data_IF_259984041800
#
_entry.id   IF_259984041800
#
_cell.length_a   1.000
_cell.length_b   1.000
_cell.length_c   1.000
_cell.angle_alpha   90.00
_cell.angle_beta   90.00
_cell.angle_gamma   90.00
#
_symmetry.space_group_name_H-M   'P 1'
#
loop_
_entity.id
_entity.type
_entity.pdbx_description
1 polymer ?
#
# COMPACT_ATOMS: atom_id res chain seq x y z
N UNK A 1 -16.14 15.31 -4.36
CA UNK A 1 -15.27 16.18 -3.81
C UNK A 1 -14.23 15.27 -3.59
N UNK A 2 -12.63 15.38 -3.61
CA UNK A 2 -12.13 14.22 -3.16
C UNK A 2 -10.75 14.68 -2.51
N UNK A 3 -10.33 14.51 -1.26
CA UNK A 3 -8.75 14.89 -0.95
C UNK A 3 -8.25 13.61 -1.08
N UNK A 4 -7.00 14.32 -1.60
CA UNK A 4 -5.73 13.15 -2.32
C UNK A 4 -4.55 13.55 -1.58
N UNK A 5 -3.72 12.32 -0.63
CA UNK A 5 -2.24 12.92 0.29
C UNK A 5 -1.68 12.59 -1.39
N UNK A 6 -0.84 13.86 -1.99
CA UNK A 6 0.18 13.36 -3.05
C UNK A 6 1.46 13.20 -2.44
N UNK A 7 1.46 13.44 -1.11
CA UNK A 7 2.79 13.27 -0.58
C UNK A 7 3.06 11.71 -0.22
N UNK A 8 1.88 10.53 -0.53
CA UNK A 8 1.97 9.54 -0.13
C UNK A 8 2.28 8.57 -1.71
N UNK A 9 1.23 9.19 -2.36
CA UNK A 9 1.39 8.37 -4.19
C UNK A 9 1.74 9.28 -5.41
N UNK A 10 1.95 10.56 -5.52
CA UNK A 10 2.16 11.34 -6.04
C UNK A 10 3.18 12.29 -6.22
N UNK A 11 4.67 11.87 -5.50
CA UNK A 11 5.76 12.15 -4.93
C UNK A 11 5.78 13.60 -5.01
N UNK A 12 4.84 14.33 -4.43
CA UNK A 12 5.16 15.54 -3.92
C UNK A 12 5.96 15.38 -2.12
N UNK A 13 6.40 16.12 -1.81
CA UNK A 13 6.99 16.25 -0.52
C UNK A 13 5.77 16.21 0.84
N UNK A 14 6.05 15.62 1.75
CA UNK A 14 5.40 15.55 3.05
C UNK A 14 4.01 16.70 3.62
N UNK A 15 3.27 16.37 4.10
CA UNK A 15 2.49 17.32 4.37
C UNK A 15 1.91 18.16 3.27
N UNK A 16 1.42 17.24 2.24
CA UNK A 16 1.00 18.25 1.33
C UNK A 16 -0.02 17.35 0.16
N UNK A 17 -1.35 17.89 -0.17
CA UNK A 17 -2.44 17.21 -0.61
C UNK A 17 -2.99 18.24 -1.19
N UNK A 18 -3.99 17.36 -2.57
CA UNK A 18 -5.15 17.80 -3.36
C UNK A 18 -6.44 18.07 -2.88
N UNK A 19 -7.03 19.20 -2.85
CA UNK A 19 -8.59 18.65 -2.95
C UNK A 19 -9.31 18.93 -4.47
N UNK A 20 -9.71 18.01 -4.80
CA UNK A 20 -10.48 17.92 -5.87
C UNK A 20 -11.75 18.61 -5.97
N UNK A 21 -12.25 19.03 -6.61
CA UNK A 21 -14.09 19.61 -6.66
C UNK A 21 -14.45 18.98 -8.20
N UNK A 22 -15.54 18.22 -7.91
CA UNK A 22 -16.46 17.84 -9.03
C UNK A 22 -17.07 19.08 -9.75
N UNK A 23 -17.97 19.07 -10.84
CA UNK A 23 -18.56 20.05 -11.62
C UNK A 23 -19.77 20.28 -10.96
N UNK A 24 -20.13 20.27 -10.17
CA UNK A 24 -21.41 20.15 -8.94
C UNK A 24 -20.84 20.72 -7.64
N UNK A 25 -20.26 21.34 -7.24
CA UNK A 25 -19.12 21.61 -6.09
C UNK A 25 -19.07 23.27 -6.32
N UNK A 26 -19.67 24.12 -5.81
CA UNK A 26 -19.17 25.25 -5.63
C UNK A 26 -17.90 25.52 -5.08
N UNK A 27 -16.83 25.37 -5.79
CA UNK A 27 -15.90 25.96 -5.66
C UNK A 27 -15.29 27.39 -4.65
N UNK A 28 -16.00 28.30 -5.27
CA UNK A 28 -15.80 29.76 -4.17
C UNK A 28 -16.43 29.63 -2.23
N UNK A 29 -17.26 28.34 -2.26
CA UNK A 29 -17.52 28.46 -1.01
C UNK A 29 -16.73 26.91 -0.09
N UNK A 30 -16.09 26.27 -1.17
CA UNK A 30 -15.37 25.54 -0.42
C UNK A 30 -14.11 26.18 0.01
N UNK A 31 -13.72 26.95 -1.07
CA UNK A 31 -12.18 28.14 -0.73
C UNK A 31 -12.34 28.75 0.82
N UNK A 32 -13.69 29.21 0.93
CA UNK A 32 -13.74 30.02 2.10
C UNK A 32 -13.43 29.67 3.07
N UNK A 33 -14.23 27.78 3.46
CA UNK A 33 -14.10 26.99 4.11
C UNK A 33 -12.77 26.69 4.75
N UNK A 34 -12.20 26.53 3.21
CA UNK A 34 -10.69 25.91 2.90
C UNK A 34 -9.87 27.16 4.10
N UNK A 35 -10.11 28.40 3.81
CA UNK A 35 -9.43 29.75 4.00
C UNK A 35 -9.83 29.55 5.97
N UNK A 36 -10.71 29.38 6.03
CA UNK A 36 -10.90 29.47 7.85
C UNK A 36 -9.88 28.40 8.60
N UNK A 37 -9.96 27.51 7.56
CA UNK A 37 -9.33 26.09 8.79
C UNK A 37 -7.96 26.22 8.05
N UNK A 38 -6.67 26.25 7.31
CA UNK A 38 -5.98 26.12 6.61
C UNK A 38 -5.11 26.79 7.68
N UNK A 39 -3.92 26.52 7.66
CA UNK A 39 -2.61 27.24 8.41
C UNK A 39 -2.79 28.55 7.65
N UNK A 40 -2.00 29.88 8.40
CA UNK A 40 -2.07 31.55 7.46
C UNK A 40 -0.54 31.06 6.73
N UNK A 41 0.44 30.11 6.91
CA UNK A 41 1.40 30.35 7.02
C UNK A 41 2.06 28.83 6.11
N UNK A 42 1.38 29.17 4.73
CA UNK A 42 1.80 28.53 4.05
C UNK A 42 3.49 28.38 3.33
N UNK A 43 3.73 27.00 3.39
CA UNK A 43 5.20 26.68 2.98
C UNK A 43 5.28 26.69 1.72
N UNK A 44 5.68 27.53 0.51
CA UNK A 44 6.24 27.97 -0.56
C UNK A 44 7.24 27.01 -1.49
N UNK A 45 7.76 26.25 -0.71
CA UNK A 45 8.37 24.51 -0.86
C UNK A 45 7.76 23.67 -0.73
N UNK A 46 6.35 23.62 -0.53
CA UNK A 46 5.78 22.47 -0.46
C UNK A 46 4.50 22.68 -1.49
N UNK A 47 4.77 23.84 -1.44
CA UNK A 47 3.33 24.23 -2.71
C UNK A 47 4.06 24.22 -3.98
N UNK A 48 5.41 24.09 -3.87
CA UNK A 48 6.17 24.28 -5.16
C UNK A 48 6.48 22.82 -5.79
N UNK A 49 6.82 21.80 -4.72
CA UNK A 49 6.51 20.29 -4.66
C UNK A 49 5.40 19.80 -4.94
N UNK A 50 4.15 20.84 -4.70
CA UNK A 50 2.68 19.77 -5.20
C UNK A 50 2.64 20.49 -6.66
N UNK A 51 3.40 21.39 -7.22
CA UNK A 51 2.97 21.74 -8.33
C UNK A 51 3.57 20.65 -9.39
N UNK A 52 4.82 21.16 -8.44
CA UNK A 52 6.12 20.10 -10.00
C UNK A 52 5.43 18.47 -10.13
N UNK A 53 4.48 17.61 -8.91
CA UNK A 53 4.20 16.89 -8.79
C UNK A 53 3.21 16.57 -9.72
N UNK A 54 1.86 17.85 -9.70
CA UNK A 54 0.88 17.37 -10.66
C UNK A 54 1.58 17.70 -11.80
N UNK A 55 2.50 18.63 -12.29
CA UNK A 55 3.29 18.94 -13.67
C UNK A 55 3.60 17.53 -14.44
N UNK A 56 4.58 16.76 -13.29
CA UNK A 56 5.01 15.21 -13.81
C UNK A 56 3.91 14.52 -14.14
N UNK A 57 2.85 14.43 -13.19
CA UNK A 57 1.60 13.58 -13.63
C UNK A 57 0.59 13.86 -14.80
N UNK A 58 0.78 15.18 -15.51
CA UNK A 58 0.05 15.76 -16.06
C UNK A 58 0.69 15.15 -17.69
N UNK A 59 1.91 15.35 -17.31
CA UNK A 59 2.66 14.82 -18.59
C UNK A 59 3.23 13.44 -18.51
N UNK A 60 3.49 13.22 -17.70
CA UNK A 60 3.91 11.49 -17.66
C UNK A 60 3.00 10.37 -17.03
N UNK A 61 1.88 10.98 -16.53
CA UNK A 61 1.18 10.29 -15.41
C UNK A 61 0.99 9.08 -16.31
N UNK A 62 0.12 8.64 -17.56
CA UNK A 62 0.25 7.67 -18.40
C UNK A 62 1.15 6.69 -18.18
N UNK A 63 2.62 7.20 -18.66
CA UNK A 63 3.67 5.94 -18.58
C UNK A 63 3.72 5.60 -17.44
N UNK A 64 3.77 6.37 -16.15
CA UNK A 64 4.62 6.20 -14.73
C UNK A 64 3.12 4.99 -14.32
N UNK A 65 2.22 5.73 -14.37
CA UNK A 65 0.99 4.37 -13.83
C UNK A 65 1.20 3.05 -14.77
N UNK A 66 1.22 3.44 -15.88
CA UNK A 66 1.31 1.89 -16.55
C UNK A 66 2.59 1.16 -16.38
N UNK A 67 3.80 1.31 -15.89
CA UNK A 67 4.49 0.88 -15.11
C UNK A 67 4.43 -0.08 -13.95
N UNK A 68 3.81 1.12 -12.74
CA UNK A 68 3.12 0.77 -11.73
C UNK A 68 2.84 -0.41 -11.81
N UNK A 69 1.52 -0.23 -12.46
CA UNK A 69 0.52 -1.28 -12.94
C UNK A 69 1.31 -2.95 -13.66
N UNK A 70 2.11 -3.08 -13.96
CA UNK A 70 3.02 -4.01 -14.88
C UNK A 70 3.63 -4.53 -13.79
N UNK A 71 4.19 -3.65 -12.80
CA UNK A 71 5.13 -4.15 -11.70
C UNK A 71 4.25 -5.07 -10.69
N UNK A 72 3.40 -4.42 -10.22
CA UNK A 72 2.12 -4.77 -9.59
C UNK A 72 1.87 -6.50 -10.30
N UNK A 73 1.21 -6.53 -11.04
CA UNK A 73 0.97 -7.95 -11.85
C UNK A 73 1.93 -8.89 -11.76
N UNK A 74 2.89 -7.99 -11.95
CA UNK A 74 4.06 -9.14 -11.80
C UNK A 74 4.40 -9.00 -10.61
N UNK A 75 4.15 -9.00 -9.70
CA UNK A 75 4.45 -8.89 -8.25
C UNK A 75 3.18 -10.23 -8.01
N UNK A 76 2.46 -9.79 -8.04
CA UNK A 76 1.03 -10.53 -7.76
C UNK A 76 1.51 -11.83 -8.26
N UNK A 77 1.58 -12.35 -9.73
CA UNK A 77 2.02 -13.68 -10.45
C UNK A 77 3.03 -14.57 -9.73
N UNK A 78 4.00 -13.59 -9.63
CA UNK A 78 4.96 -14.08 -9.22
C UNK A 78 4.70 -15.07 -7.76
N UNK A 79 4.24 -13.87 -6.80
CA UNK A 79 4.09 -14.38 -5.51
C UNK A 79 3.11 -15.48 -5.16
N UNK A 80 2.36 -15.25 -5.94
CA UNK A 80 1.01 -16.41 -6.09
C UNK A 80 1.73 -17.73 -6.79
N UNK A 81 2.48 -17.90 -7.49
CA UNK A 81 3.57 -18.49 -7.54
C UNK A 81 4.59 -19.36 -7.10
N UNK A 82 4.69 -18.80 -5.69
CA UNK A 82 5.54 -19.79 -4.48
C UNK A 82 5.03 -20.25 -3.83
N UNK A 83 3.23 -20.19 -4.11
CA UNK A 83 2.60 -20.97 -3.18
C UNK A 83 2.32 -20.66 -1.80
N UNK A 84 0.97 -21.21 -1.07
CA UNK A 84 0.84 -20.86 0.34
C UNK A 84 0.57 -19.45 0.87
N UNK A 85 0.87 -18.18 -0.27
CA UNK A 85 0.37 -17.01 -0.06
C UNK A 85 -0.32 -17.04 -1.17
N UNK A 86 -1.51 -15.91 -1.45
CA UNK A 86 -2.71 -15.27 -2.08
C UNK A 86 -1.84 -13.62 -2.00
N UNK A 87 -1.84 -13.45 -2.92
CA UNK A 87 -1.82 -11.73 -3.40
C UNK A 87 -3.23 -11.27 -4.44
N UNK A 88 -4.09 -11.07 -3.41
CA UNK A 88 -5.38 -10.47 -3.80
C UNK A 88 -5.56 -9.67 -5.52
N UNK A 89 -6.03 -9.81 -5.76
CA UNK A 89 -6.38 -8.98 -7.12
C UNK A 89 -7.57 -8.56 -7.49
N UNK A 90 -7.73 -8.70 -8.79
CA UNK A 90 -9.24 -8.04 -9.73
C UNK A 90 -10.68 -8.90 -9.35
N UNK A 91 -10.26 -10.49 -9.21
CA UNK A 91 -11.34 -11.16 -8.74
C UNK A 91 -12.43 -11.02 -7.52
N UNK A 92 -11.65 -10.02 -6.89
CA UNK A 92 -12.43 -9.94 -5.86
C UNK A 92 -13.47 -8.71 -6.44
N UNK A 93 -13.51 -7.89 -7.09
CA UNK A 93 -14.61 -7.36 -7.54
C UNK A 93 -15.93 -7.69 -8.34
N UNK A 94 -17.00 -7.58 -7.26
CA UNK A 94 -18.47 -8.67 -7.61
C UNK A 94 -19.37 -7.42 -7.66
N UNK A 95 -19.32 -6.00 -7.86
CA UNK A 95 -19.83 -5.28 -8.40
C UNK A 95 -21.40 -4.78 -7.04
N UNK A 96 -21.12 -5.50 -6.04
CA UNK A 96 -22.05 -5.46 -5.05
C UNK A 96 -21.19 -5.11 -3.61
N UNK A 97 -20.24 -5.55 -3.01
CA UNK A 97 -19.82 -4.95 -1.98
C UNK A 97 -18.32 -4.90 -2.16
N UNK A 98 -17.69 -4.98 -3.50
CA UNK A 98 -16.28 -4.49 -3.76
C UNK A 98 -16.92 -3.65 -5.39
N UNK A 99 -16.88 -2.79 -6.03
CA UNK A 99 -17.04 -2.16 -7.10
C UNK A 99 -15.52 -1.52 -7.49
N UNK A 100 -14.54 -1.38 -7.32
CA UNK A 100 -13.24 -1.48 -7.50
C UNK A 100 -12.24 -2.10 -7.04
N UNK A 101 -10.89 -2.07 -7.27
CA UNK A 101 -9.38 -2.89 -6.98
C UNK A 101 -8.27 -1.71 -6.90
N UNK A 102 -7.76 -1.08 -5.91
CA UNK A 102 -6.38 -0.54 -6.71
C UNK A 102 -4.91 -1.36 -6.92
N UNK A 103 -5.25 -1.59 -7.87
CA UNK A 103 -3.86 -2.50 -8.18
C UNK A 103 -2.66 -2.13 -7.71
N UNK A 104 -2.34 -1.20 -7.22
CA UNK A 104 -0.67 -0.69 -6.61
C UNK A 104 -0.68 -1.10 -5.03
N UNK A 105 -1.87 -1.21 -4.52
CA UNK A 105 -1.99 -1.89 -3.29
C UNK A 105 -1.63 -3.47 -3.05
N UNK A 106 -0.76 -4.08 -3.15
CA UNK A 106 -0.55 -5.18 -2.92
C UNK A 106 -0.35 -5.98 -1.69
N UNK A 107 -1.96 -6.42 -1.30
CA UNK A 107 -2.47 -7.21 -0.14
C UNK A 107 -1.85 -8.67 -0.45
N UNK A 108 -1.27 -9.20 1.10
CA UNK A 108 -0.78 -10.63 0.54
C UNK A 108 -1.31 -11.44 1.57
N UNK A 109 -2.27 -12.29 1.88
CA UNK A 109 -3.06 -13.31 2.74
C UNK A 109 -1.56 -14.33 2.78
N UNK A 110 -1.00 -14.48 4.26
CA UNK A 110 -0.09 -15.12 4.58
C UNK A 110 0.17 -16.73 5.19
N UNK A 111 -1.30 -17.06 6.26
CA UNK A 111 -1.58 -17.80 7.13
C UNK A 111 -1.27 -18.92 6.31
N UNK A 112 -1.35 -19.43 5.65
CA UNK A 112 -1.09 -20.86 5.16
C UNK A 112 0.76 -20.93 5.02
N UNK A 113 1.51 -20.35 5.08
CA UNK A 113 2.90 -20.64 5.76
C UNK A 113 2.64 -21.07 6.57
N UNK A 114 1.85 -20.65 7.32
CA UNK A 114 1.95 -20.60 9.25
C UNK A 114 2.03 -19.59 9.87
N UNK A 115 2.20 -18.61 9.16
CA UNK A 115 2.82 -16.70 9.74
C UNK A 115 1.92 -16.28 9.86
N UNK A 116 1.49 -15.24 11.19
CA UNK A 116 0.63 -14.19 11.04
C UNK A 116 1.18 -13.07 10.10
N UNK A 117 0.23 -12.13 9.44
CA UNK A 117 0.80 -10.58 8.64
C UNK A 117 1.54 -10.10 9.49
N UNK A 118 1.72 -9.58 10.76
CA UNK A 118 2.56 -9.06 11.56
C UNK A 118 3.51 -9.97 11.53
N UNK A 119 4.18 -11.02 11.60
CA UNK A 119 5.79 -11.76 11.78
C UNK A 119 6.36 -11.54 10.49
N UNK A 120 5.27 -12.12 9.02
CA UNK A 120 5.74 -11.89 8.13
C UNK A 120 6.38 -10.21 7.70
N UNK A 121 5.90 -9.19 8.01
CA UNK A 121 6.40 -7.78 8.16
C UNK A 121 7.62 -7.82 9.33
N UNK A 122 7.24 -8.20 10.28
CA UNK A 122 9.18 -7.80 11.18
C UNK A 122 9.90 -8.77 10.53
N UNK A 123 9.76 -9.59 10.30
CA UNK A 123 10.72 -10.65 9.27
C UNK A 123 11.18 -10.05 7.49
N UNK A 124 10.52 -9.61 7.41
CA UNK A 124 10.50 -8.59 5.65
C UNK A 124 11.78 -7.43 6.33
N UNK A 125 11.35 -6.61 7.61
CA UNK A 125 12.30 -5.66 8.22
C UNK A 125 13.52 -5.57 8.49
N UNK A 126 13.27 -6.96 9.47
CA UNK A 126 14.82 -6.87 10.30
C UNK A 126 15.69 -7.76 9.64
N UNK A 127 15.19 -8.36 8.75
CA UNK A 127 16.48 -9.97 7.73
C UNK A 127 16.59 -9.35 6.86
N UNK A 128 15.55 -8.77 5.94
CA UNK A 128 15.59 -8.71 4.64
C UNK A 128 16.07 -7.02 4.27
N UNK A 129 15.69 -6.10 5.32
CA UNK A 129 15.37 -4.72 4.92
C UNK A 129 14.04 -3.87 3.87
N UNK A 130 12.89 -4.81 4.21
CA UNK A 130 11.98 -4.49 3.25
C UNK A 130 10.89 -4.11 4.12
N UNK A 131 11.05 -2.43 3.99
CA UNK A 131 9.89 -2.23 4.90
C UNK A 131 8.40 -1.90 3.76
N UNK A 132 7.41 -2.48 4.19
CA UNK A 132 6.25 -2.87 3.99
C UNK A 132 5.39 -1.56 4.73
N UNK A 133 3.77 -1.14 4.51
CA UNK A 133 3.13 -0.47 5.07
C UNK A 133 2.56 -1.13 6.26
N UNK A 134 1.99 -2.20 6.44
CA UNK A 134 1.73 -2.47 7.55
C UNK A 134 1.51 -4.49 7.71
N UNK A 135 1.61 -4.94 8.67
CA UNK A 135 0.86 -6.38 8.87
C UNK A 135 -0.30 -6.47 10.14
N UNK A 136 -0.88 -7.25 9.56
CA UNK A 136 -2.28 -7.80 10.29
C UNK A 136 -2.01 -9.39 10.92
N UNK A 137 -3.07 -9.40 11.41
CA UNK A 137 -3.23 -11.11 11.62
C UNK A 137 -2.83 -12.26 10.50
N UNK A 138 -3.85 -11.96 9.81
CA UNK A 138 -4.20 -12.86 8.26
C UNK A 138 -2.96 -12.34 7.15
N UNK A 139 -3.13 -10.96 6.82
CA UNK A 139 -2.08 -10.40 5.89
C UNK A 139 -1.30 -9.29 6.36
N UNK A 140 -0.10 -9.21 5.05
CA UNK A 140 0.52 -8.33 5.14
C UNK A 140 0.20 -7.14 3.63
N UNK A 141 0.71 -5.50 3.92
CA UNK A 141 -0.07 -4.76 2.83
C UNK A 141 1.62 -3.84 2.46
N UNK A 142 1.77 -4.36 1.11
CA UNK A 142 2.98 -3.29 -0.08
C UNK A 142 2.24 -2.84 -0.53
N UNK A 143 3.00 -0.76 -0.45
CA UNK A 143 2.43 0.15 -1.32
C UNK A 143 3.58 0.10 -2.37
N UNK A 144 2.73 -0.22 -3.51
CA UNK A 144 3.73 0.30 -4.82
C UNK A 144 3.60 1.74 -5.71
N UNK A 145 4.63 1.96 -5.41
CA UNK A 145 4.57 3.82 -5.81
C UNK A 145 5.42 4.39 -6.99
N UNK A 146 5.01 5.60 -7.43
CA UNK A 146 5.69 5.76 -8.58
C UNK A 146 7.49 5.71 -8.76
N UNK A 147 7.86 5.56 -7.51
CA UNK A 147 9.30 5.77 -7.44
C UNK A 147 10.10 3.87 -7.64
N UNK A 148 9.15 2.83 -7.25
CA UNK A 148 9.58 1.98 -7.34
C UNK A 148 9.92 1.19 -8.89
N UNK A 149 11.27 0.55 -8.77
CA UNK A 149 11.37 -0.57 -9.69
C UNK A 149 11.33 -2.05 -9.53
N UNK A 150 11.67 -2.03 -10.60
CA UNK A 150 11.74 -4.07 -10.78
C UNK A 150 12.66 -4.41 -9.42
N UNK A 151 13.66 -4.11 -9.54
CA UNK A 151 14.79 -4.47 -8.29
C UNK A 151 14.13 -4.48 -7.08
N UNK A 152 12.95 -3.75 -6.71
CA UNK A 152 12.88 -3.67 -5.58
C UNK A 152 11.32 -4.87 -5.06
N UNK A 153 10.80 -4.81 -6.48
CA UNK A 153 9.52 -6.19 -6.21
C UNK A 153 10.47 -7.77 -6.54
N UNK A 154 11.38 -7.27 -7.11
CA UNK A 154 12.13 -9.14 -7.03
C UNK A 154 12.78 -9.51 -5.67
N UNK A 155 13.55 -8.27 -4.66
CA UNK A 155 13.66 -8.24 -3.76
C UNK A 155 12.44 -8.80 -2.46
N UNK A 156 11.47 -8.30 -3.18
CA UNK A 156 10.19 -8.51 -2.53
C UNK A 156 9.93 -10.44 -2.46
N UNK A 157 9.85 -10.38 -3.06
CA UNK A 157 9.27 -11.99 -4.63
C UNK A 157 10.37 -12.83 -4.01
N UNK A 158 11.62 -12.43 -3.73
CA UNK A 158 12.57 -13.16 -3.28
C UNK A 158 13.17 -13.47 -1.43
N UNK A 159 12.31 -12.55 -0.70
CA UNK A 159 12.60 -12.44 0.72
C UNK A 159 10.88 -13.04 0.74
N UNK A 160 9.94 -13.54 0.23
CA UNK A 160 8.62 -13.98 0.32
C UNK A 160 9.09 -15.94 0.52
N UNK A 161 9.71 -15.88 -0.62
CA UNK A 161 9.87 -16.96 -1.22
C UNK A 161 11.05 -18.24 -0.04
N UNK A 162 12.33 -17.28 0.10
CA UNK A 162 12.55 -17.85 1.65
C UNK A 162 12.38 -17.75 2.59
N UNK A 163 11.19 -17.11 2.97
CA UNK A 163 10.44 -17.21 4.17
C UNK A 163 9.44 -18.25 4.22
N UNK A 164 9.13 -18.11 3.10
CA UNK A 164 8.52 -19.69 3.15
C UNK A 164 8.89 -20.51 3.27
N UNK A 165 10.03 -21.04 2.26
CA UNK A 165 11.22 -22.48 2.67
C UNK A 165 11.25 -22.75 3.93
N UNK A 166 11.47 -21.43 5.05
CA UNK A 166 11.99 -21.91 6.08
C UNK A 166 10.88 -22.12 7.39
N UNK A 167 9.66 -21.25 6.99
CA UNK A 167 8.56 -21.76 8.00
C UNK A 167 7.54 -22.71 7.34
N UNK A 168 7.58 -22.99 6.10
CA UNK A 168 6.71 -23.74 5.80
C UNK A 168 6.71 -25.10 6.66
N UNK A 169 5.66 -25.27 7.38
CA UNK A 169 5.64 -26.87 8.24
C UNK A 169 5.21 -27.74 7.45
N UNK A 170 5.82 -28.88 7.15
CA UNK A 170 4.71 -30.16 6.49
C UNK A 170 4.00 -30.34 7.04
N UNK A 171 2.56 -30.48 5.67
CA UNK A 171 1.23 -30.58 6.06
C UNK A 171 0.82 -31.51 6.82
N UNK A 172 1.41 -32.41 7.29
CA UNK A 172 1.29 -33.67 8.32
C UNK A 172 0.74 -33.27 9.22
N UNK A 173 1.02 -31.85 10.10
CA UNK A 173 0.56 -31.51 11.49
C UNK A 173 -0.42 -30.47 11.51
N UNK A 174 -1.39 -31.24 12.45
CA UNK A 174 -2.43 -29.86 12.53
C UNK A 174 -2.07 -28.77 13.74
N UNK A 175 -2.27 -27.71 12.83
CA UNK A 175 -2.23 -26.56 13.43
C UNK A 175 -3.08 -26.27 14.63
N UNK A 176 -2.66 -25.96 15.69
CA UNK A 176 -3.20 -25.90 16.90
C UNK A 176 -2.81 -23.68 17.13
N UNK A 177 -3.88 -23.26 16.98
CA UNK A 177 -3.54 -22.00 16.99
C UNK A 177 -3.77 -21.71 18.51
N UNK A 178 -2.55 -21.79 19.19
CA UNK A 178 -2.29 -21.03 20.60
C UNK A 178 -2.67 -19.53 20.25
N UNK A 179 -3.63 -19.14 21.40
CA UNK A 179 -4.07 -17.71 21.87
C UNK A 179 -3.41 -16.72 21.84
N UNK A 180 -2.95 -16.27 20.90
CA UNK A 180 -3.01 -14.30 20.39
C UNK A 180 -3.74 -13.74 21.59
N UNK A 181 -3.14 -13.74 22.90
CA UNK A 181 -3.57 -12.72 23.90
C UNK A 181 -3.10 -11.34 23.36
N UNK A 182 -4.09 -10.84 23.16
CA UNK A 182 -3.57 -8.91 22.68
C UNK A 182 -3.19 -8.19 24.31
N UNK A 183 -1.67 -7.69 24.30
CA UNK A 183 -1.70 -6.89 25.85
C UNK A 183 -2.61 -5.73 25.62
N UNK A 184 -3.48 -6.24 26.62
CA UNK A 184 -4.47 -5.28 27.03
C UNK A 184 -3.69 -4.29 28.04
N UNK A 185 -2.93 -3.44 27.47
CA UNK A 185 -2.28 -2.36 28.96
C UNK A 185 -3.05 -1.51 28.50
N UNK A 186 -4.51 -0.95 29.15
CA UNK A 186 -5.39 -0.21 29.91
C UNK A 186 -4.15 0.67 31.13
N UNK A 187 -3.45 1.74 30.47
CA UNK A 187 -3.23 3.03 31.60
C UNK A 187 -4.29 3.64 31.67
N UNK A 188 -4.49 3.59 32.94
CA UNK A 188 -5.13 4.87 33.20
C UNK A 188 -4.50 6.23 33.44
#
# INVERSE_FOLDING_TARGET
MASVSMHKSGGSLTQSSFLLLGENVNADYVRQVVNLTQTTSGSYLLMASLDMSRKNLAIHGNEIFNRVRRLAGYARTEINQIGDYYAYCKELINGDSVYDFDVTKLSIFTLDIGLAGIEVYDLLRDEYGIQIEFGDIGNILAYLSIGDRAQEIERLVSALAEIRRRFQKDKSGSVSYTHLTLPTTSRV
#
